data_IF_919807799524
#
_entry.id   IF_919807799524
#
_cell.length_a   1.000
_cell.length_b   1.000
_cell.length_c   1.000
_cell.angle_alpha   90.00
_cell.angle_beta   90.00
_cell.angle_gamma   90.00
#
_symmetry.space_group_name_H-M   'P 1'
#
loop_
_entity.id
_entity.type
_entity.pdbx_description
1 polymer ?
#
# COMPACT_ATOMS: atom_id res chain seq x y z
N UNK A 1 -37.37 21.30 48.99
CA UNK A 1 -37.96 22.44 49.17
C UNK A 1 -39.21 21.86 47.89
N UNK A 2 -40.73 22.10 48.32
CA UNK A 2 -41.58 22.24 47.65
C UNK A 2 -42.44 23.72 47.62
N UNK A 3 -43.07 24.05 46.92
CA UNK A 3 -43.70 25.21 46.42
C UNK A 3 -44.23 25.59 45.00
N UNK A 4 -44.71 26.24 44.35
CA UNK A 4 -46.71 25.63 44.66
C UNK A 4 -46.80 25.80 42.89
N UNK A 5 -48.06 25.46 43.44
CA UNK A 5 -49.59 25.88 41.69
C UNK A 5 -50.05 27.23 42.34
N UNK A 6 -50.27 27.25 40.80
CA UNK A 6 -51.20 27.90 40.94
C UNK A 6 -51.76 28.35 39.00
N UNK A 7 -53.00 27.90 39.01
CA UNK A 7 -54.17 28.20 37.90
C UNK A 7 -54.17 29.45 37.13
N UNK A 8 -54.48 29.86 36.15
CA UNK A 8 -55.06 30.42 35.50
C UNK A 8 -55.88 30.08 34.59
N UNK A 9 -56.98 30.47 34.22
CA UNK A 9 -58.09 29.89 33.83
C UNK A 9 -58.45 30.34 32.59
N UNK A 10 -58.91 29.42 31.58
CA UNK A 10 -60.34 29.51 30.38
C UNK A 10 -60.38 30.96 29.69
N UNK A 11 -59.67 31.07 28.80
CA UNK A 11 -60.55 31.96 27.30
C UNK A 11 -60.45 31.24 26.00
N UNK A 12 -61.75 30.56 26.26
CA UNK A 12 -62.52 30.44 24.91
C UNK A 12 -62.32 30.63 23.09
N UNK A 13 -61.83 29.63 22.91
CA UNK A 13 -62.84 28.91 21.90
C UNK A 13 -62.79 30.30 20.41
N UNK A 14 -61.91 29.78 19.46
CA UNK A 14 -62.53 30.09 17.93
C UNK A 14 -61.76 28.80 17.35
N UNK A 15 -62.37 28.23 16.44
CA UNK A 15 -62.27 27.06 16.01
C UNK A 15 -61.89 27.30 14.73
N UNK A 16 -60.48 27.51 13.69
CA UNK A 16 -60.65 27.48 12.64
C UNK A 16 -60.50 25.83 11.91
N UNK A 17 -61.29 25.18 11.12
CA UNK A 17 -60.84 23.95 10.84
C UNK A 17 -60.61 24.48 9.25
N UNK A 18 -59.31 23.99 8.94
CA UNK A 18 -58.06 24.47 8.12
C UNK A 18 -57.82 22.99 7.45
N UNK A 19 -58.19 22.43 6.70
CA UNK A 19 -57.83 21.14 6.36
C UNK A 19 -56.22 21.00 5.83
N UNK A 20 -55.35 20.69 6.72
CA UNK A 20 -54.17 20.36 5.89
C UNK A 20 -54.08 18.57 6.08
N UNK A 21 -54.49 17.86 5.01
CA UNK A 21 -54.25 16.47 4.26
C UNK A 21 -52.51 16.64 4.35
N UNK A 22 -51.48 16.41 5.42
CA UNK A 22 -50.32 14.90 4.71
C UNK A 22 -49.39 15.24 5.68
N UNK A 23 -49.44 13.54 6.31
CA UNK A 23 -48.59 13.12 6.87
C UNK A 23 -48.38 11.67 6.69
N UNK A 24 -47.92 11.50 5.55
CA UNK A 24 -47.22 10.03 5.24
C UNK A 24 -45.98 10.09 3.97
N UNK A 25 -44.89 9.79 4.98
CA UNK A 25 -43.60 9.39 4.96
C UNK A 25 -42.54 10.34 5.30
N UNK A 26 -41.71 9.96 6.53
CA UNK A 26 -40.39 10.26 6.35
C UNK A 26 -39.82 9.09 7.13
N UNK A 27 -39.93 7.51 7.23
CA UNK A 27 -38.93 6.55 7.55
C UNK A 27 -37.51 6.87 6.56
N UNK A 28 -36.91 7.22 6.89
CA UNK A 28 -35.76 7.87 6.05
C UNK A 28 -34.95 6.24 6.50
N UNK A 29 -34.49 5.58 5.66
CA UNK A 29 -33.43 4.74 5.51
C UNK A 29 -32.13 5.44 5.97
N UNK A 30 -31.66 4.81 7.40
CA UNK A 30 -30.12 5.55 7.93
C UNK A 30 -29.19 4.73 7.04
N UNK A 31 -28.86 5.76 5.86
CA UNK A 31 -27.40 5.63 5.63
C UNK A 31 -26.61 4.76 6.27
N UNK A 32 -26.58 3.61 6.73
CA UNK A 32 -25.44 2.58 7.40
C UNK A 32 -24.02 3.10 6.82
N UNK A 33 -23.23 3.46 7.51
CA UNK A 33 -21.81 4.09 7.15
C UNK A 33 -20.84 3.92 6.24
N UNK A 34 -20.09 4.74 4.76
CA UNK A 34 -19.49 4.39 4.59
C UNK A 34 -18.00 3.78 5.22
N UNK A 35 -17.88 2.35 5.29
CA UNK A 35 -17.22 1.92 5.55
C UNK A 35 -15.40 2.42 6.14
N UNK A 36 -15.49 3.23 7.24
CA UNK A 36 -13.96 3.24 8.17
C UNK A 36 -13.29 2.57 8.35
N UNK A 37 -13.08 1.94 6.91
CA UNK A 37 -11.92 0.95 6.92
C UNK A 37 -10.57 1.66 7.18
N UNK A 38 -9.56 1.69 8.05
CA UNK A 38 -8.58 2.84 8.00
C UNK A 38 -7.24 2.27 7.55
N UNK A 39 -7.86 1.16 7.02
CA UNK A 39 -6.66 0.95 5.64
C UNK A 39 -6.65 1.61 4.44
N UNK A 40 -5.25 2.27 4.09
CA UNK A 40 -5.20 2.70 2.65
C UNK A 40 -4.66 1.30 1.63
N UNK A 41 -5.25 1.24 1.17
CA UNK A 41 -5.10 0.09 -0.15
C UNK A 41 -4.44 0.87 -1.22
N UNK A 42 -4.64 1.76 -1.57
CA UNK A 42 -3.62 2.52 -2.52
C UNK A 42 -2.38 2.42 -3.17
N UNK A 43 -1.68 2.50 -1.68
CA UNK A 43 -0.16 1.92 -1.84
C UNK A 43 0.11 0.56 -2.17
N UNK A 44 -1.19 -0.63 -1.83
CA UNK A 44 -0.37 -1.84 -2.50
C UNK A 44 -0.27 -1.83 -4.01
N UNK A 45 1.02 -2.37 -4.44
CA UNK A 45 1.99 -2.47 -5.82
C UNK A 45 3.01 -2.46 -5.73
N UNK A 46 4.06 -2.72 -6.40
CA UNK A 46 5.37 -2.35 -6.97
C UNK A 46 6.14 -0.95 -7.46
N UNK A 47 7.03 -0.35 -6.42
CA UNK A 47 7.27 0.27 -6.09
C UNK A 47 9.05 0.59 -6.29
N UNK A 48 9.58 1.32 -7.55
CA UNK A 48 11.36 1.19 -7.40
C UNK A 48 11.71 2.31 -6.91
N UNK A 49 12.68 2.17 -6.31
CA UNK A 49 13.34 2.97 -5.63
C UNK A 49 14.40 3.94 -6.30
N UNK A 50 14.08 5.45 -6.16
CA UNK A 50 14.62 5.97 -7.39
C UNK A 50 15.53 6.86 -7.00
N UNK A 51 15.95 7.24 -5.77
CA UNK A 51 17.11 7.79 -4.74
C UNK A 51 16.94 7.87 -3.23
N UNK A 52 17.61 7.88 -2.93
CA UNK A 52 18.27 8.06 -1.38
C UNK A 52 17.69 9.67 -1.02
N UNK A 53 16.51 10.41 -0.46
CA UNK A 53 16.57 11.56 0.30
C UNK A 53 17.11 12.04 1.62
N UNK A 54 17.48 11.26 2.15
CA UNK A 54 17.81 11.74 3.61
C UNK A 54 17.98 10.46 4.29
N UNK A 55 18.65 10.49 5.90
CA UNK A 55 18.71 9.65 7.07
C UNK A 55 17.94 10.13 7.86
N UNK A 56 17.37 9.30 8.58
CA UNK A 56 17.75 9.14 10.54
C UNK A 56 18.77 9.58 10.88
N UNK A 57 18.93 10.38 12.13
CA UNK A 57 19.69 10.18 12.62
C UNK A 57 20.57 8.86 13.54
N UNK A 58 19.85 8.14 13.54
CA UNK A 58 19.92 6.42 13.91
C UNK A 58 19.39 5.36 12.78
N UNK A 59 20.34 5.46 11.95
CA UNK A 59 20.64 4.42 10.49
C UNK A 59 21.23 3.51 10.52
N UNK A 60 20.24 1.73 10.54
CA UNK A 60 21.10 0.92 10.34
C UNK A 60 21.58 0.47 9.26
N UNK A 61 21.19 1.34 7.88
CA UNK A 61 21.99 0.88 6.68
C UNK A 61 22.92 2.40 6.73
N UNK A 62 23.73 1.93 6.00
CA UNK A 62 24.93 3.53 5.63
C UNK A 62 24.90 3.33 4.50
N UNK A 63 25.48 5.00 3.71
CA UNK A 63 25.21 5.44 2.54
C UNK A 63 25.59 4.40 1.25
N UNK A 64 26.83 3.62 1.73
CA UNK A 64 27.01 2.48 0.35
C UNK A 64 25.92 1.24 0.54
N UNK A 65 25.52 1.38 1.43
CA UNK A 65 23.94 -0.22 1.78
C UNK A 65 22.86 0.78 1.01
N UNK A 66 22.55 1.93 1.63
CA UNK A 66 21.64 2.56 0.80
C UNK A 66 21.60 2.34 -0.94
N UNK A 67 22.26 2.73 -1.45
CA UNK A 67 22.97 3.11 -2.71
C UNK A 67 22.68 1.96 -3.50
N UNK A 68 22.99 0.83 -2.39
CA UNK A 68 22.82 -0.64 -3.23
C UNK A 68 21.24 -1.21 -3.42
N UNK A 69 20.34 -0.48 -2.76
CA UNK A 69 19.02 -0.89 -2.39
C UNK A 69 18.10 0.58 -4.12
N UNK A 70 18.74 1.39 -4.44
CA UNK A 70 18.51 2.21 -5.36
C UNK A 70 18.33 1.10 -6.19
N UNK A 71 17.18 1.68 -7.42
CA UNK A 71 16.61 0.60 -8.28
C UNK A 71 15.87 -0.84 -8.29
N UNK A 72 16.11 -1.21 -6.82
CA UNK A 72 15.20 -2.20 -6.45
C UNK A 72 13.81 -1.85 -6.51
N UNK A 73 12.38 -3.38 -6.11
CA UNK A 73 11.89 -3.09 -5.90
C UNK A 73 11.15 -3.24 -4.63
N UNK A 74 10.54 -2.35 -4.01
CA UNK A 74 9.76 -2.85 -2.81
C UNK A 74 7.76 -3.38 -3.52
N UNK A 75 7.78 -4.37 -2.37
CA UNK A 75 6.41 -5.22 -3.32
C UNK A 75 5.64 -4.83 -1.69
N UNK A 76 4.41 -3.74 -1.79
CA UNK A 76 3.26 -4.18 -1.11
C UNK A 76 2.50 -4.56 -1.43
N UNK A 77 2.10 -5.68 -0.60
CA UNK A 77 0.27 -6.38 -0.78
C UNK A 77 -0.51 -6.27 0.80
N UNK A 78 -1.42 -6.97 1.00
CA UNK A 78 -2.23 -6.97 2.03
C UNK A 78 -1.78 -8.26 3.11
N UNK A 79 -0.48 -9.16 2.21
CA UNK A 79 -0.30 -10.32 2.91
C UNK A 79 1.52 -10.30 3.57
N UNK A 80 1.93 -9.01 2.29
CA UNK A 80 3.52 -8.55 2.37
C UNK A 80 4.00 -7.33 2.54
N UNK A 81 5.01 -7.06 2.93
CA UNK A 81 5.87 -5.87 2.59
C UNK A 81 7.11 -7.07 2.29
N UNK A 82 7.86 -6.12 0.84
CA UNK A 82 9.12 -7.30 0.74
C UNK A 82 10.08 -6.03 0.19
N UNK A 83 11.64 -6.09 0.37
CA UNK A 83 12.48 -4.85 -0.53
C UNK A 83 13.70 -6.40 -0.59
N UNK A 84 14.41 -6.24 -1.33
CA UNK A 84 15.19 -7.48 -2.08
C UNK A 84 15.15 -8.84 -0.95
N UNK A 85 15.97 -9.36 -0.10
CA UNK A 85 15.50 -10.62 0.51
C UNK A 85 14.53 -10.30 1.93
N UNK A 86 14.20 -9.13 2.43
CA UNK A 86 14.00 -8.70 3.68
C UNK A 86 12.30 -9.36 3.39
N UNK A 87 11.46 -9.58 3.65
CA UNK A 87 9.86 -9.76 3.88
C UNK A 87 9.46 -9.44 5.32
N UNK A 88 8.12 -8.58 5.35
CA UNK A 88 7.54 -8.28 6.60
C UNK A 88 6.39 -9.38 6.03
N UNK A 89 5.91 -9.67 7.28
CA UNK A 89 4.39 -10.41 6.80
C UNK A 89 3.33 -9.51 7.63
N UNK A 90 2.25 -9.71 6.47
CA UNK A 90 0.55 -8.92 7.79
C UNK A 90 0.80 -7.51 8.19
N UNK A 91 1.41 -6.74 6.56
CA UNK A 91 1.57 -5.15 6.83
C UNK A 91 -0.28 -4.85 7.46
N UNK A 92 -0.14 -3.87 8.47
CA UNK A 92 -0.96 -2.90 9.11
C UNK A 92 -1.66 -2.25 8.10
N UNK A 93 -1.11 -1.90 7.29
CA UNK A 93 -1.74 -0.66 5.87
C UNK A 93 -2.60 0.57 6.97
N UNK A 94 -2.93 0.58 7.93
CA UNK A 94 -3.37 1.90 8.69
C UNK A 94 -2.76 3.13 7.99
N UNK A 95 -3.69 4.26 8.06
CA UNK A 95 -3.40 5.56 7.45
C UNK A 95 -3.78 6.36 8.44
N UNK A 96 -2.54 7.10 8.70
CA UNK A 96 -2.94 8.62 9.81
C UNK A 96 -2.26 10.03 8.84
N UNK A 97 -3.00 10.97 9.17
CA UNK A 97 -2.99 12.14 8.20
C UNK A 97 -2.23 13.41 9.68
N UNK A 98 -0.81 13.27 9.12
CA UNK A 98 0.16 14.22 10.45
C UNK A 98 0.72 15.18 8.89
N UNK A 99 1.25 16.59 10.28
CA UNK A 99 1.88 17.35 10.11
C UNK A 99 3.06 16.63 9.68
N UNK A 100 4.15 16.42 8.48
CA UNK A 100 5.31 15.78 8.38
C UNK A 100 6.76 16.43 8.80
N UNK A 101 6.95 17.90 9.42
CA UNK A 101 7.45 18.52 10.06
C UNK A 101 8.17 18.29 11.64
N UNK A 102 6.70 18.04 12.23
CA UNK A 102 6.86 17.18 13.48
C UNK A 102 6.69 15.83 13.70
N UNK A 103 6.19 15.33 12.71
CA UNK A 103 6.17 13.45 12.54
C UNK A 103 7.34 13.20 12.30
N UNK A 104 8.58 13.65 11.31
CA UNK A 104 9.81 13.16 11.00
C UNK A 104 10.73 13.65 12.48
N UNK A 105 10.37 14.55 12.87
CA UNK A 105 11.41 14.99 13.98
C UNK A 105 10.87 14.52 15.02
N UNK A 106 9.77 13.93 15.65
CA UNK A 106 10.09 13.05 16.48
C UNK A 106 10.17 11.86 16.59
N UNK A 107 9.64 10.83 14.84
CA UNK A 107 10.02 9.55 15.29
C UNK A 107 11.36 9.46 14.67
N UNK A 108 12.29 10.40 13.74
CA UNK A 108 13.00 9.27 13.36
C UNK A 108 14.47 10.54 13.37
N UNK A 109 14.03 11.95 14.12
CA UNK A 109 15.22 12.71 13.75
C UNK A 109 15.68 13.66 12.69
N UNK A 110 14.78 13.21 11.61
CA UNK A 110 14.97 13.88 10.30
C UNK A 110 13.54 15.10 10.23
N UNK A 111 14.56 16.21 8.61
CA UNK A 111 13.70 16.98 8.72
C UNK A 111 12.67 16.58 7.36
N UNK A 112 11.66 17.12 6.63
CA UNK A 112 10.71 17.00 5.91
C UNK A 112 11.25 17.78 4.36
N UNK A 113 11.77 18.42 4.60
CA UNK A 113 12.58 20.34 3.69
C UNK A 113 12.83 19.08 2.19
N UNK A 114 13.68 18.34 2.60
CA UNK A 114 14.18 18.03 1.22
C UNK A 114 13.31 16.46 0.81
N UNK A 115 12.09 15.95 1.86
CA UNK A 115 11.39 15.01 1.31
C UNK A 115 9.70 15.31 0.33
N UNK A 116 10.11 16.65 -0.41
CA UNK A 116 8.73 17.60 -0.60
C UNK A 116 7.51 17.06 -0.37
N UNK A 117 7.15 16.18 1.00
CA UNK A 117 6.04 15.85 1.35
C UNK A 117 4.71 16.68 1.44
N UNK A 118 3.38 16.36 0.87
CA UNK A 118 2.44 17.41 1.15
C UNK A 118 2.19 17.36 2.20
N UNK A 119 1.31 18.58 3.21
CA UNK A 119 0.75 18.84 4.77
C UNK A 119 -0.53 19.44 4.66
N UNK A 120 -0.80 18.46 5.34
CA UNK A 120 -1.43 16.87 5.64
C UNK A 120 -0.50 16.09 5.07
N UNK A 121 0.29 14.91 5.60
CA UNK A 121 0.53 13.88 4.79
C UNK A 121 0.25 12.31 5.35
N UNK A 122 -0.39 11.72 4.45
CA UNK A 122 -0.94 10.21 4.82
C UNK A 122 0.57 9.40 4.93
N UNK A 123 0.50 9.05 6.50
CA UNK A 123 1.73 7.50 6.72
C UNK A 123 0.74 6.45 7.02
N UNK A 124 1.31 6.00 6.37
CA UNK A 124 1.29 4.08 5.88
C UNK A 124 1.97 3.63 6.79
N UNK A 125 1.66 2.66 7.81
CA UNK A 125 2.28 1.25 8.64
C UNK A 125 2.16 0.51 7.90
N UNK A 126 3.50 -0.21 7.46
CA UNK A 126 3.59 -1.59 6.82
C UNK A 126 4.45 -2.23 7.74
N UNK A 127 4.25 -2.40 9.12
CA UNK A 127 4.74 -3.20 10.25
C UNK A 127 6.23 -2.91 10.74
N UNK A 128 7.12 -3.20 9.67
CA UNK A 128 8.63 -3.29 9.61
C UNK A 128 9.02 -1.69 9.17
N UNK A 129 8.39 -0.86 8.94
CA UNK A 129 8.96 0.40 7.91
C UNK A 129 7.43 0.88 7.92
N UNK A 130 7.84 2.36 7.21
CA UNK A 130 7.04 3.43 7.09
C UNK A 130 6.77 4.01 5.69
N UNK A 131 5.63 3.66 5.45
CA UNK A 131 5.48 4.65 3.88
C UNK A 131 4.78 6.15 3.95
N UNK A 132 5.26 7.25 3.78
CA UNK A 132 4.96 8.54 3.19
C UNK A 132 4.33 8.34 1.67
N UNK A 133 2.81 8.75 1.23
CA UNK A 133 2.29 9.35 0.05
C UNK A 133 2.58 10.39 0.08
N UNK A 134 3.29 10.62 -1.27
CA UNK A 134 3.83 11.88 -1.71
C UNK A 134 2.52 12.24 -2.79
N UNK A 135 2.06 10.93 -3.65
CA UNK A 135 1.42 11.47 -4.62
C UNK A 135 0.88 10.09 -5.25
N UNK A 136 0.05 9.91 -6.36
CA UNK A 136 -0.59 8.67 -6.39
C UNK A 136 0.60 7.86 -6.82
N UNK A 137 1.49 8.20 -7.52
CA UNK A 137 2.99 7.51 -8.42
C UNK A 137 3.99 7.49 -7.47
N UNK A 138 4.11 8.29 -6.50
CA UNK A 138 5.11 8.72 -5.46
C UNK A 138 5.00 8.25 -4.12
N UNK A 139 5.92 7.41 -3.28
CA UNK A 139 6.17 7.11 -1.85
C UNK A 139 7.48 7.68 -1.71
N UNK A 140 7.55 7.88 -0.18
CA UNK A 140 8.72 8.07 0.39
C UNK A 140 8.70 7.26 1.26
N UNK A 141 9.70 5.96 1.23
CA UNK A 141 9.70 4.73 2.16
C UNK A 141 10.61 4.86 3.03
N UNK A 142 10.70 4.72 4.51
CA UNK A 142 11.39 4.96 5.36
C UNK A 142 12.38 3.12 5.76
N UNK A 143 13.31 2.71 5.01
CA UNK A 143 13.43 1.56 5.67
C UNK A 143 15.26 1.87 6.22
N UNK A 144 15.31 1.36 7.02
CA UNK A 144 16.36 1.16 8.50
C UNK A 144 17.13 2.01 8.56
N UNK A 145 16.04 3.58 8.73
CA UNK A 145 16.63 4.61 8.78
C UNK A 145 16.65 5.32 7.61
N UNK A 146 16.86 5.38 6.37
CA UNK A 146 16.87 5.84 5.30
C UNK A 146 15.39 6.13 4.47
N UNK A 147 15.55 7.43 3.91
CA UNK A 147 14.17 8.04 3.20
C UNK A 147 14.48 7.89 1.57
N UNK A 148 14.42 7.20 1.33
CA UNK A 148 13.99 6.78 -0.13
C UNK A 148 13.06 7.18 -1.00
N UNK A 149 13.13 8.01 -1.84
CA UNK A 149 12.20 8.58 -2.87
C UNK A 149 11.69 7.05 -3.88
N UNK A 150 10.73 7.02 -3.73
CA UNK A 150 9.90 5.98 -5.04
C UNK A 150 9.20 6.34 -6.10
N UNK A 151 9.21 5.46 -7.23
CA UNK A 151 7.97 5.66 -7.78
C UNK A 151 6.96 3.91 -8.06
N UNK A 152 5.83 4.31 -8.38
CA UNK A 152 5.22 3.61 -8.80
C UNK A 152 5.44 2.67 -10.51
N UNK A 153 5.47 1.16 -9.98
CA UNK A 153 5.80 0.79 -11.44
C UNK A 153 4.72 0.43 -11.99
N UNK A 154 4.22 1.24 -13.13
CA UNK A 154 3.28 0.78 -13.66
C UNK A 154 2.82 -0.89 -14.46
N UNK A 155 2.43 -1.67 -14.05
CA UNK A 155 2.08 -2.64 -15.01
C UNK A 155 2.54 -2.33 -16.65
N UNK A 156 3.62 -2.44 -17.48
CA UNK A 156 3.59 -2.10 -18.87
C UNK A 156 2.56 -2.97 -19.47
N UNK A 157 2.02 -2.09 -20.12
CA UNK A 157 0.68 -2.91 -21.30
C UNK A 157 1.28 -3.92 -21.97
N UNK A 158 2.56 -4.14 -21.91
CA UNK A 158 2.96 -4.95 -22.72
C UNK A 158 3.16 -6.19 -21.52
N UNK A 159 1.59 -6.90 -22.09
CA UNK A 159 1.78 -8.58 -21.52
C UNK A 159 2.66 -8.87 -22.71
N UNK A 160 3.73 -8.64 -22.50
CA UNK A 160 5.28 -9.91 -23.27
C UNK A 160 4.74 -10.92 -21.93
N UNK A 161 3.69 -11.85 -22.50
CA UNK A 161 3.80 -13.18 -21.90
C UNK A 161 4.49 -13.79 -22.14
N UNK A 162 5.06 -13.95 -20.54
CA UNK A 162 6.43 -15.20 -20.19
C UNK A 162 6.20 -16.01 -21.27
N UNK A 163 7.01 -15.96 -22.24
CA UNK A 163 6.90 -17.46 -22.86
C UNK A 163 7.55 -18.52 -21.89
N UNK A 164 6.60 -19.14 -21.41
CA UNK A 164 6.40 -20.37 -20.70
C UNK A 164 7.39 -21.01 -21.53
N UNK A 165 8.77 -22.07 -21.12
CA UNK A 165 9.17 -22.46 -22.44
C UNK A 165 8.40 -23.62 -21.95
N UNK A 166 8.19 -23.73 -23.73
CA UNK A 166 7.70 -24.93 -23.84
C UNK A 166 8.06 -26.18 -23.57
N UNK A 167 7.63 -27.45 -22.80
CA UNK A 167 8.55 -28.08 -22.63
C UNK A 167 9.13 -28.90 -24.45
N UNK A 168 10.41 -29.03 -24.76
CA UNK A 168 10.71 -29.16 -25.74
C UNK A 168 10.24 -30.75 -26.11
N UNK A 169 8.95 -31.31 -27.05
CA UNK A 169 8.46 -32.34 -27.39
C UNK A 169 9.83 -33.42 -27.01
N UNK A 170 9.82 -34.58 -26.18
CA UNK A 170 11.10 -35.26 -25.89
C UNK A 170 11.11 -35.67 -27.49
N UNK A 171 12.22 -35.89 -27.89
CA UNK A 171 13.00 -36.14 -29.66
C UNK A 171 12.79 -37.81 -29.18
N UNK A 172 11.63 -38.81 -29.79
CA UNK A 172 12.41 -39.90 -29.73
C UNK A 172 13.25 -40.57 -30.14
N UNK A 173 13.62 -41.26 -29.31
CA UNK A 173 14.48 -42.37 -29.12
C UNK A 173 14.43 -43.12 -30.17
N UNK A 174 15.39 -42.89 -31.49
CA UNK A 174 15.68 -43.33 -32.43
C UNK A 174 16.96 -44.36 -32.47
N UNK A 175 16.54 -45.99 -32.52
CA UNK A 175 17.40 -47.30 -32.09
C UNK A 175 17.91 -47.65 -33.50
N UNK A 176 19.45 -48.16 -33.04
CA UNK A 176 19.96 -49.22 -34.51
C UNK A 176 20.68 -48.24 -35.51
N UNK A 177 21.41 -48.00 -35.13
CA UNK A 177 23.07 -48.74 -35.94
C UNK A 177 23.87 -49.09 -35.37
N UNK A 178 23.85 -50.72 -34.91
CA UNK A 178 25.17 -51.59 -35.14
C UNK A 178 25.82 -51.84 -36.22
N UNK A 179 27.07 -51.01 -36.79
CA UNK A 179 27.97 -51.30 -37.48
C UNK A 179 29.47 -51.66 -37.08
N UNK A 180 29.18 -52.90 -37.37
CA UNK A 180 30.74 -53.82 -37.62
C UNK A 180 31.87 -53.39 -38.59
N UNK A 181 32.62 -53.07 -38.21
CA UNK A 181 34.31 -52.70 -39.17
C UNK A 181 35.12 -53.74 -38.66
N UNK A 182 35.11 -55.05 -39.09
CA UNK A 182 36.18 -55.65 -39.63
C UNK A 182 37.96 -55.09 -39.34
N UNK A 183 38.34 -55.32 -38.80
CA UNK A 183 39.66 -55.43 -39.31
C UNK A 183 40.81 -56.15 -38.76
N UNK A 184 41.15 -57.13 -39.88
CA UNK A 184 42.26 -58.65 -39.52
C UNK A 184 43.87 -57.76 -39.34
N UNK A 185 44.59 -58.76 -38.82
CA UNK A 185 46.20 -58.41 -39.62
C UNK A 185 47.01 -57.65 -39.33
N UNK A 186 48.09 -57.87 -38.47
CA UNK A 186 49.26 -59.57 -38.64
C UNK A 186 50.14 -59.22 -37.67
N UNK A 187 50.38 -60.35 -37.36
CA UNK A 187 51.82 -60.22 -36.46
C UNK A 187 53.31 -60.16 -37.41
N UNK A 188 54.40 -60.15 -36.98
CA UNK A 188 55.25 -61.14 -36.29
C UNK A 188 55.83 -60.67 -34.71
#
# INVERSE_FOLDING_TARGET
>A
MNCSVDNHASRAMRIIIGALAFCALMTQPALADASDDPRDLSVIGKWKLTSVLDYAEIASLDERGARKLVGKIASISEASFKLGTRVCEDPDLSAEWVEPELHLRDQVHASAENLRLPNPVTVIDLTCTIAYVRDSDHLVILWKGVLFDTVRVKADATGKKARQPQPRPAGKAEPDKVQRALMPFEAP
#
